data_IF_267410243091
#
_entry.id   IF_267410243091
#
_cell.length_a   1.000
_cell.length_b   1.000
_cell.length_c   1.000
_cell.angle_alpha   90.00
_cell.angle_beta   90.00
_cell.angle_gamma   90.00
#
_symmetry.space_group_name_H-M   'P 1'
#
loop_
_entity.id
_entity.type
_entity.pdbx_description
1 polymer ?
#
# COMPACT_ATOMS: atom_id res chain seq x y z
N UNK A 1 23.93 -6.75 2.61
CA UNK A 1 23.88 -8.35 2.63
C UNK A 1 23.63 -9.06 1.52
N UNK A 2 22.18 -9.26 0.86
CA UNK A 2 22.52 -10.06 -0.89
C UNK A 2 23.03 -9.45 -2.25
N UNK A 3 22.91 -7.76 -1.68
CA UNK A 3 23.58 -7.10 -2.85
C UNK A 3 25.12 -7.43 -2.89
N UNK A 4 25.71 -7.84 -1.53
CA UNK A 4 27.47 -7.84 -1.18
C UNK A 4 28.14 -9.20 -0.82
N UNK A 5 27.30 -10.08 -1.69
CA UNK A 5 27.68 -11.42 -1.74
C UNK A 5 27.31 -12.68 -1.46
N UNK A 6 26.57 -12.26 0.12
CA UNK A 6 26.13 -13.20 1.56
C UNK A 6 25.88 -14.31 0.86
N UNK A 7 25.24 -14.76 -0.22
CA UNK A 7 24.80 -16.23 -0.91
C UNK A 7 26.16 -16.52 -1.64
N UNK A 8 26.86 -15.86 -2.04
CA UNK A 8 27.62 -16.24 -3.22
C UNK A 8 28.85 -17.59 -3.03
N UNK A 9 29.19 -17.39 -1.84
CA UNK A 9 30.17 -18.44 -1.07
C UNK A 9 29.97 -18.82 0.29
N UNK A 10 29.52 -20.40 0.72
CA UNK A 10 28.81 -21.04 0.17
C UNK A 10 27.56 -20.42 -0.50
N UNK A 11 27.49 -21.44 -1.63
CA UNK A 11 25.57 -20.87 -2.04
C UNK A 11 25.23 -21.85 -1.55
N UNK A 12 23.86 -21.70 -0.83
CA UNK A 12 23.07 -22.84 -0.48
C UNK A 12 21.68 -23.60 -1.29
N UNK A 13 21.88 -24.53 -1.30
CA UNK A 13 20.51 -25.59 -1.87
C UNK A 13 19.26 -25.13 -2.00
N UNK A 14 19.05 -24.95 -0.36
CA UNK A 14 17.83 -24.54 -0.01
C UNK A 14 17.76 -23.12 1.00
N UNK A 15 16.91 -22.19 0.91
CA UNK A 15 16.57 -21.50 2.58
C UNK A 15 15.26 -22.19 3.01
N UNK A 16 15.78 -22.05 4.40
CA UNK A 16 14.27 -22.12 5.40
C UNK A 16 14.27 -20.84 6.35
N UNK A 17 12.81 -20.33 5.88
CA UNK A 17 12.62 -19.07 7.23
C UNK A 17 11.73 -19.49 8.05
N UNK A 18 11.49 -19.39 9.03
CA UNK A 18 10.18 -19.36 10.26
C UNK A 18 9.90 -17.91 10.80
N UNK A 19 8.69 -18.24 10.56
CA UNK A 19 7.93 -16.84 11.52
C UNK A 19 7.13 -17.44 12.71
N UNK A 20 7.44 -16.80 13.71
CA UNK A 20 6.08 -17.27 15.13
C UNK A 20 4.73 -16.73 14.63
N UNK A 21 4.18 -17.53 14.80
CA UNK A 21 2.38 -17.24 15.04
C UNK A 21 1.48 -17.24 15.76
N UNK A 22 1.00 -15.99 16.42
CA UNK A 22 1.03 -16.66 17.47
C UNK A 22 -0.75 -17.02 17.94
N UNK A 23 -1.11 -17.31 16.85
CA UNK A 23 -2.39 -17.39 16.28
C UNK A 23 -2.74 -19.12 16.79
N UNK A 24 -1.15 -19.96 16.34
CA UNK A 24 -1.02 -21.12 16.51
C UNK A 24 -1.08 -21.94 17.60
N UNK A 25 -1.22 -23.05 17.84
CA UNK A 25 -0.87 -24.34 19.14
C UNK A 25 0.13 -23.97 19.28
N UNK A 26 1.42 -24.09 20.59
CA UNK A 26 2.48 -24.15 20.78
C UNK A 26 2.98 -26.03 20.31
N UNK A 27 3.80 -26.17 19.50
CA UNK A 27 4.44 -27.30 19.25
C UNK A 27 3.98 -27.38 17.77
N UNK A 28 2.93 -26.54 16.77
CA UNK A 28 2.69 -26.88 16.06
C UNK A 28 3.95 -26.27 14.85
N UNK A 29 3.70 -27.10 13.63
CA UNK A 29 4.90 -26.39 12.56
C UNK A 29 3.51 -26.46 11.15
N UNK A 30 3.23 -25.42 10.44
CA UNK A 30 2.35 -25.15 9.00
C UNK A 30 3.45 -24.67 7.96
N UNK A 31 3.16 -25.63 6.94
CA UNK A 31 3.87 -25.71 5.84
C UNK A 31 3.08 -25.26 4.33
N UNK A 32 2.90 -24.08 3.72
CA UNK A 32 1.80 -24.60 2.62
C UNK A 32 2.90 -24.44 1.33
N UNK A 33 2.77 -25.06 0.69
CA UNK A 33 3.26 -24.91 -0.68
C UNK A 33 3.07 -23.89 -1.65
N UNK A 34 3.64 -22.81 -2.35
CA UNK A 34 3.53 -21.78 -3.01
C UNK A 34 3.52 -20.65 -2.05
N UNK A 35 2.90 -19.22 -2.51
CA UNK A 35 3.15 -17.80 -2.07
C UNK A 35 2.10 -17.91 -0.54
N UNK A 36 3.06 -17.78 0.26
CA UNK A 36 2.34 -17.76 1.32
C UNK A 36 2.17 -16.09 2.35
N UNK A 37 2.75 -15.12 2.03
CA UNK A 37 2.48 -14.09 2.09
C UNK A 37 3.10 -13.08 1.21
N UNK A 38 2.12 -11.73 1.26
CA UNK A 38 2.24 -10.49 0.03
C UNK A 38 2.10 -9.52 0.81
N UNK A 39 3.29 -8.60 1.10
CA UNK A 39 2.92 -7.29 1.45
C UNK A 39 3.96 -6.12 0.83
N UNK A 40 3.57 -5.15 0.10
CA UNK A 40 4.19 -3.79 -0.56
C UNK A 40 3.82 -2.82 0.56
N UNK A 41 5.00 -1.81 0.72
CA UNK A 41 4.58 -0.47 1.44
C UNK A 41 4.05 0.37 0.34
N UNK A 42 3.41 1.77 0.26
CA UNK A 42 3.35 2.60 -0.07
C UNK A 42 3.16 3.90 0.50
N UNK A 43 3.63 4.88 -0.05
CA UNK A 43 3.76 6.45 0.59
C UNK A 43 2.95 7.41 -0.85
N UNK A 44 1.63 8.09 -0.16
CA UNK A 44 1.18 8.95 -0.90
C UNK A 44 1.10 10.90 -0.89
N UNK A 45 1.75 11.54 -0.80
CA UNK A 45 1.69 13.13 -0.60
C UNK A 45 0.60 14.03 -1.29
N UNK A 46 -0.44 14.29 -1.12
CA UNK A 46 -1.49 14.62 -1.76
C UNK A 46 -1.00 16.19 -0.99
N UNK A 47 -1.01 16.84 -2.22
CA UNK A 47 -0.50 18.40 -2.23
C UNK A 47 -1.81 19.33 -2.48
N UNK A 48 -2.09 20.18 -1.64
CA UNK A 48 -3.37 21.20 -2.01
C UNK A 48 -2.80 22.55 -1.71
N UNK A 49 -3.26 23.86 -1.29
CA UNK A 49 -3.16 25.29 -1.12
C UNK A 49 -4.17 25.16 0.29
N UNK A 50 -2.80 25.72 1.03
CA UNK A 50 -3.30 25.89 2.54
C UNK A 50 -3.64 27.81 2.83
N UNK A 51 -4.22 27.63 3.95
CA UNK A 51 -4.89 28.98 4.63
C UNK A 51 -6.05 29.39 5.32
N UNK A 52 -6.21 30.13 5.81
CA UNK A 52 -6.64 30.64 7.20
C UNK A 52 -8.61 29.41 6.47
N UNK A 53 -8.41 28.56 8.28
CA UNK A 53 -9.75 27.73 8.16
C UNK A 53 -11.35 28.62 8.10
N UNK A 54 -11.52 30.04 8.35
CA UNK A 54 -12.16 30.30 8.10
C UNK A 54 -12.88 30.94 6.85
N UNK A 55 -11.91 30.84 5.51
CA UNK A 55 -11.41 31.44 4.18
C UNK A 55 -11.32 30.05 3.56
N UNK A 56 -12.11 28.98 3.22
CA UNK A 56 -11.99 27.72 2.58
C UNK A 56 -11.91 28.12 1.09
N UNK A 57 -13.10 29.00 0.48
CA UNK A 57 -12.86 29.25 -0.55
C UNK A 57 -12.03 29.79 -1.47
N UNK A 58 -10.63 30.22 -0.63
CA UNK A 58 -9.05 31.02 -0.84
C UNK A 58 -8.54 29.60 -0.83
N UNK A 59 -8.72 28.25 -0.44
CA UNK A 59 -7.59 27.31 -0.63
C UNK A 59 -8.13 25.62 -1.13
N UNK A 60 -7.14 25.05 -1.25
CA UNK A 60 -7.23 23.70 -1.89
C UNK A 60 -7.22 22.63 -1.21
N UNK A 61 -8.34 21.83 -0.04
CA UNK A 61 -7.85 21.13 1.25
C UNK A 61 -7.48 20.09 0.92
N UNK A 62 -6.31 19.92 1.35
CA UNK A 62 -5.65 18.51 1.14
C UNK A 62 -6.10 17.37 2.03
N UNK A 63 -6.79 18.34 3.37
CA UNK A 63 -7.74 16.56 3.75
C UNK A 63 -8.55 16.53 3.67
N UNK A 64 -9.70 16.98 2.87
CA UNK A 64 -10.85 16.46 2.19
C UNK A 64 -10.52 15.52 1.23
N UNK A 65 -9.38 15.82 0.38
CA UNK A 65 -9.03 15.55 -0.86
C UNK A 65 -8.53 13.81 0.05
N UNK A 66 -7.69 13.22 1.00
CA UNK A 66 -7.31 12.42 1.31
C UNK A 66 -8.06 11.63 1.80
N UNK A 67 -9.39 12.29 2.55
CA UNK A 67 -10.35 11.17 2.99
C UNK A 67 -11.36 10.65 1.72
N UNK A 68 -11.13 11.15 0.61
CA UNK A 68 -11.93 10.76 -0.32
C UNK A 68 -11.11 9.38 -0.65
N UNK A 69 -10.05 10.44 -1.21
CA UNK A 69 -8.89 9.00 -1.55
C UNK A 69 -9.06 7.88 -0.43
N UNK A 70 -9.13 7.44 0.57
CA UNK A 70 -9.25 6.79 1.15
C UNK A 70 -10.51 5.80 0.82
N UNK A 71 -11.83 6.73 1.14
CA UNK A 71 -12.95 5.93 0.78
C UNK A 71 -12.70 5.40 -0.81
N UNK A 72 -12.28 5.96 -1.56
CA UNK A 72 -11.64 5.62 -3.19
C UNK A 72 -11.12 4.21 -3.30
N UNK A 73 -10.22 4.32 -2.43
CA UNK A 73 -9.11 3.22 -2.34
C UNK A 73 -9.87 1.55 -1.84
N UNK A 74 -10.95 1.54 -1.18
CA UNK A 74 -11.81 0.97 -0.38
C UNK A 74 -12.78 -0.01 -1.79
N UNK A 75 -12.73 0.73 -2.66
CA UNK A 75 -12.97 0.64 -4.15
C UNK A 75 -12.18 -0.61 -4.98
N UNK A 76 -10.70 -0.78 -4.79
CA UNK A 76 -10.07 -1.50 -5.74
C UNK A 76 -10.44 -2.66 -5.08
N UNK A 77 -10.31 -3.42 -3.76
CA UNK A 77 -10.11 -4.62 -3.30
C UNK A 77 -11.98 -5.08 -3.83
N UNK A 78 -12.66 -4.19 -3.78
CA UNK A 78 -14.27 -4.61 -3.37
C UNK A 78 -14.66 -4.77 -4.80
N UNK A 79 -14.20 -4.21 -5.62
CA UNK A 79 -14.91 -3.90 -7.70
C UNK A 79 -13.51 -4.03 -8.63
N UNK A 80 -12.38 -3.88 -7.83
CA UNK A 80 -11.19 -4.39 -9.35
C UNK A 80 -10.52 -6.04 -9.13
N UNK A 81 -10.73 -6.51 -8.00
CA UNK A 81 -10.37 -8.02 -7.66
C UNK A 81 -11.58 -8.87 -7.85
N UNK A 82 -10.92 -10.00 -8.39
CA UNK A 82 -11.77 -11.42 -8.30
C UNK A 82 -12.52 -11.91 -7.50
N UNK A 83 -13.45 -11.70 -7.16
CA UNK A 83 -13.74 -12.63 -5.42
C UNK A 83 -13.10 -13.71 -4.64
N UNK A 84 -12.86 -14.10 -6.21
CA UNK A 84 -12.14 -15.51 -5.14
C UNK A 84 -10.25 -15.19 -5.50
N UNK A 85 -10.57 -14.13 -5.79
CA UNK A 85 -8.86 -13.42 -5.18
C UNK A 85 -8.74 -12.73 -3.63
N UNK A 86 -7.24 -13.24 -3.11
CA UNK A 86 -7.16 -12.35 -1.96
C UNK A 86 -6.40 -11.08 -2.46
N UNK A 87 -6.92 -10.02 -1.87
CA UNK A 87 -6.26 -8.75 -1.86
C UNK A 87 -6.53 -7.95 -0.52
N UNK A 88 -5.68 -7.14 0.05
CA UNK A 88 -5.69 -6.31 1.17
C UNK A 88 -5.23 -4.98 0.85
N UNK A 89 -6.00 -4.31 1.11
CA UNK A 89 -5.49 -1.99 1.03
C UNK A 89 -5.17 -1.62 2.04
N UNK A 90 -4.74 -1.48 2.99
CA UNK A 90 -4.67 -0.51 4.24
C UNK A 90 -3.90 0.49 4.35
N UNK A 91 -4.31 1.21 4.76
CA UNK A 91 -4.05 3.15 5.11
C UNK A 91 -3.67 2.86 6.49
N UNK A 92 -2.41 2.39 6.54
CA UNK A 92 -1.38 2.39 8.15
C UNK A 92 -1.68 3.81 9.07
N UNK A 93 -1.24 4.65 8.26
CA UNK A 93 -0.72 6.33 8.44
C UNK A 93 -1.49 7.36 7.85
N UNK A 94 -1.95 8.25 8.50
CA UNK A 94 -2.35 9.83 7.94
C UNK A 94 -1.88 10.90 8.77
N UNK A 95 -0.88 12.19 7.93
CA UNK A 95 -0.81 12.96 8.34
C UNK A 95 -0.86 14.54 7.98
N UNK A 96 -1.64 14.89 8.33
CA UNK A 96 -1.26 16.72 8.09
C UNK A 96 -2.17 17.68 8.87
N UNK A 97 -1.59 18.67 8.37
CA UNK A 97 -2.35 19.65 9.66
C UNK A 97 -1.26 19.99 10.81
N UNK A 98 -1.25 21.21 11.84
CA UNK A 98 -0.34 21.23 13.23
C UNK A 98 -1.58 22.30 13.95
N UNK A 99 -2.52 23.04 13.45
CA UNK A 99 -2.93 24.28 13.82
C UNK A 99 -4.73 24.00 13.53
N UNK A 100 -5.61 24.17 14.81
CA UNK A 100 -6.98 23.34 14.20
C UNK A 100 -7.59 24.58 13.43
N UNK A 101 -7.14 25.65 13.56
CA UNK A 101 -7.79 26.81 12.57
C UNK A 101 -7.52 27.42 11.28
N UNK A 102 -6.42 26.04 10.43
CA UNK A 102 -5.55 26.68 9.71
C UNK A 102 -5.67 25.71 8.71
N UNK A 103 -5.99 25.44 7.26
CA UNK A 103 -6.55 23.96 6.47
C UNK A 103 -4.52 24.50 5.59
N UNK A 104 -4.26 23.00 5.67
CA UNK A 104 -2.83 22.28 5.10
C UNK A 104 -2.03 22.46 4.16
N UNK A 105 -1.24 22.84 3.96
CA UNK A 105 -0.72 22.80 2.18
C UNK A 105 -0.12 21.11 1.93
N UNK A 106 -0.57 20.30 2.64
CA UNK A 106 -0.19 18.89 2.25
C UNK A 106 -1.11 17.95 3.17
N UNK A 107 -1.18 16.35 2.41
CA UNK A 107 -1.52 15.61 3.61
C UNK A 107 -0.36 13.89 2.93
N UNK A 108 -0.04 13.62 4.01
CA UNK A 108 0.49 12.33 4.03
C UNK A 108 -0.03 11.36 4.05
N UNK A 109 -0.62 10.18 3.25
CA UNK A 109 -0.52 8.51 3.44
C UNK A 109 0.12 8.13 3.88
N UNK A 110 0.46 6.67 4.25
CA UNK A 110 1.34 5.73 4.23
C UNK A 110 0.56 4.20 4.51
N UNK A 111 0.88 3.35 3.95
CA UNK A 111 -0.03 1.95 4.59
C UNK A 111 0.82 0.43 3.60
N UNK A 112 0.01 -0.41 3.71
CA UNK A 112 0.56 -1.56 2.81
C UNK A 112 -0.89 -2.15 1.37
N UNK A 113 -0.25 -2.85 1.09
CA UNK A 113 -1.19 -3.40 0.12
C UNK A 113 -0.59 -5.09 0.30
N UNK A 114 -1.33 -5.72 -0.14
CA UNK A 114 -0.75 -7.01 -0.42
C UNK A 114 -1.80 -7.82 -1.48
N UNK A 115 -1.29 -9.10 -2.24
CA UNK A 115 -2.23 -9.92 -3.42
C UNK A 115 -1.30 -11.64 -3.24
N UNK A 116 -2.16 -11.84 -2.70
CA UNK A 116 -1.69 -13.11 -2.90
C UNK A 116 -2.08 -14.31 -3.84
N UNK A 117 -3.00 -14.00 -4.67
CA UNK A 117 -2.94 -14.81 -5.87
C UNK A 117 -2.46 -14.43 -7.08
N UNK A 118 -1.57 -15.47 -7.25
CA UNK A 118 -1.07 -15.97 -8.59
C UNK A 118 -2.00 -16.41 -9.59
N UNK A 119 -2.10 -15.89 -10.97
CA UNK A 119 -2.47 -16.34 -12.42
C UNK A 119 -1.86 -17.50 -12.51
N UNK A 120 -1.64 -18.82 -12.48
CA UNK A 120 -0.63 -19.51 -13.17
C UNK A 120 -0.36 -19.12 -14.59
N UNK A 121 0.70 -19.01 -14.61
CA UNK A 121 1.72 -18.46 -15.95
C UNK A 121 1.98 -17.02 -16.09
N UNK A 122 1.69 -16.00 -14.72
CA UNK A 122 2.17 -15.03 -14.99
C UNK A 122 3.30 -14.55 -14.18
N UNK A 123 3.86 -13.50 -15.26
CA UNK A 123 5.30 -13.59 -14.32
C UNK A 123 5.64 -12.68 -13.17
N UNK A 124 6.60 -13.19 -12.15
CA UNK A 124 6.75 -12.19 -11.21
C UNK A 124 6.59 -10.87 -10.65
N UNK A 125 6.95 -10.12 -11.57
CA UNK A 125 6.88 -8.48 -12.13
C UNK A 125 5.53 -8.08 -12.50
N UNK A 126 4.54 -9.44 -12.45
CA UNK A 126 3.25 -8.66 -12.80
C UNK A 126 1.56 -8.37 -11.72
N UNK A 127 2.35 -8.67 -10.54
CA UNK A 127 1.77 -8.99 -9.72
C UNK A 127 1.09 -7.23 -9.23
N UNK A 128 1.70 -7.04 -8.69
CA UNK A 128 1.50 -5.67 -8.24
C UNK A 128 1.33 -3.64 -9.88
N UNK A 129 1.45 -4.35 -10.76
CA UNK A 129 1.35 -3.88 -11.90
C UNK A 129 -0.21 -2.79 -11.82
N UNK A 130 -1.25 -4.72 -11.72
CA UNK A 130 -2.50 -3.97 -12.35
C UNK A 130 -2.99 -3.56 -11.00
N UNK A 131 -2.28 -3.62 -9.66
CA UNK A 131 -2.98 -2.97 -8.59
C UNK A 131 -2.30 -1.10 -8.63
N UNK A 132 -1.13 -0.84 -8.92
CA UNK A 132 -0.61 0.49 -9.27
C UNK A 132 -1.72 0.89 -10.46
N UNK A 133 -1.32 0.42 -11.45
CA UNK A 133 -2.13 0.81 -12.79
C UNK A 133 -4.11 0.98 -12.14
N UNK A 134 -3.84 0.70 -11.50
CA UNK A 134 -5.88 0.84 -10.72
C UNK A 134 -5.65 1.71 -9.63
N UNK A 135 -4.79 1.61 -8.64
CA UNK A 135 -4.69 2.73 -8.05
C UNK A 135 -4.49 4.20 -8.89
N UNK A 136 -3.35 4.03 -9.81
CA UNK A 136 -2.92 5.40 -10.71
C UNK A 136 -4.58 5.82 -10.94
N UNK A 137 -5.21 5.07 -12.03
CA UNK A 137 -6.52 4.66 -12.47
C UNK A 137 -7.27 6.05 -11.38
N UNK A 138 -7.65 5.10 -10.16
CA UNK A 138 -8.90 5.57 -9.39
C UNK A 138 -7.81 6.88 -8.89
N UNK A 139 -7.23 7.70 -9.00
CA UNK A 139 -6.67 8.82 -8.16
C UNK A 139 -5.33 9.58 -9.22
N UNK A 140 -6.17 9.01 -10.59
CA UNK A 140 -5.40 9.82 -11.33
C UNK A 140 -5.85 11.22 -12.52
N UNK A 141 -7.28 11.91 -11.75
CA UNK A 141 -7.56 13.19 -12.13
C UNK A 141 -6.82 14.28 -11.61
N UNK A 142 -5.86 14.05 -10.26
CA UNK A 142 -5.17 15.16 -9.39
C UNK A 142 -3.83 15.12 -9.88
N UNK A 143 -3.51 16.14 -10.65
CA UNK A 143 -1.97 16.90 -11.52
C UNK A 143 -1.02 16.58 -9.62
N UNK A 144 -1.75 17.01 -8.68
CA UNK A 144 -0.79 17.34 -7.50
C UNK A 144 -0.17 16.00 -6.36
N UNK A 145 -0.42 15.12 -7.37
CA UNK A 145 -0.20 13.84 -6.27
C UNK A 145 1.34 12.99 -6.23
N UNK A 146 2.08 12.56 -5.51
CA UNK A 146 3.31 11.99 -6.09
C UNK A 146 2.85 10.41 -4.79
N UNK A 147 2.64 9.51 -5.66
CA UNK A 147 2.68 8.51 -5.15
C UNK A 147 4.64 7.15 -5.81
N UNK A 148 5.07 7.03 -4.07
CA UNK A 148 6.10 5.88 -4.28
C UNK A 148 5.96 4.69 -3.61
N UNK A 149 7.02 3.86 -3.88
CA UNK A 149 6.91 2.53 -4.03
C UNK A 149 7.39 2.65 -2.93
#
# INVERSE_FOLDING_TARGET
MIRDGALENPRPDVFLAAHLWNDRPVGSVDVTPGPVMAAEKWTCVIRGQGGHGALPHQTVDPIVTAVYAIVALQTIVSRNIRPLETAVVTVGAIHGGDAFNVIPAQVELAGTSGLTSRVPGTPPSAGCGPFWKGLRRSLAPAPNWTLSP
#
